data_IF_341705640572
#
_entry.id   IF_341705640572
#
_cell.length_a   1.000
_cell.length_b   1.000
_cell.length_c   1.000
_cell.angle_alpha   90.00
_cell.angle_beta   90.00
_cell.angle_gamma   90.00
#
_symmetry.space_group_name_H-M   'P 1'
#
loop_
_entity.id
_entity.type
_entity.pdbx_description
1 polymer ?
#
# COMPACT_ATOMS: atom_id res chain seq x y z
N UNK A 1 22.23 -6.65 3.85
CA UNK A 1 21.65 -5.17 4.38
C UNK A 1 21.24 -4.13 3.38
N UNK A 2 19.88 -3.93 3.74
CA UNK A 2 19.47 -2.70 2.89
C UNK A 2 19.39 -1.95 3.36
N UNK A 3 20.34 -0.94 2.80
CA UNK A 3 19.93 0.61 3.44
C UNK A 3 19.37 1.31 2.54
N UNK A 4 17.85 1.97 2.94
CA UNK A 4 17.37 2.67 2.03
C UNK A 4 17.86 4.49 2.33
N UNK A 5 18.11 5.16 1.30
CA UNK A 5 19.32 5.89 1.37
C UNK A 5 18.63 7.37 1.41
N UNK A 6 17.37 7.20 1.04
CA UNK A 6 16.75 9.22 0.95
C UNK A 6 16.29 9.44 1.81
N UNK A 7 17.28 10.60 2.17
CA UNK A 7 17.02 11.30 2.95
C UNK A 7 16.00 12.48 3.29
N UNK A 8 15.82 13.44 4.13
CA UNK A 8 15.11 14.62 4.58
C UNK A 8 15.76 15.60 4.44
N UNK A 9 15.49 16.66 3.53
CA UNK A 9 16.61 17.74 3.43
C UNK A 9 16.15 18.78 4.79
N UNK A 10 17.55 18.94 5.82
CA UNK A 10 17.54 19.67 6.60
C UNK A 10 17.34 21.21 6.44
N UNK A 11 16.21 21.68 7.47
CA UNK A 11 16.27 23.19 7.78
C UNK A 11 15.91 23.10 9.09
N UNK A 12 16.71 23.84 9.79
CA UNK A 12 17.34 24.09 10.63
C UNK A 12 16.64 25.26 11.36
N UNK A 13 15.72 25.01 12.58
CA UNK A 13 15.65 26.46 13.77
C UNK A 13 14.69 25.06 14.78
N UNK A 14 15.44 25.94 16.33
CA UNK A 14 15.46 25.92 17.23
C UNK A 14 13.36 25.59 18.18
N UNK A 15 13.63 24.32 19.24
CA UNK A 15 12.82 24.30 19.96
C UNK A 15 12.99 25.61 20.98
N UNK A 16 11.54 25.89 21.73
CA UNK A 16 12.09 26.55 22.91
C UNK A 16 11.27 25.95 24.13
N UNK A 17 11.42 25.66 25.57
CA UNK A 17 10.67 24.98 26.42
C UNK A 17 10.31 26.20 27.33
N UNK A 18 9.44 25.65 28.35
CA UNK A 18 8.99 26.93 29.40
C UNK A 18 8.66 25.63 30.72
N UNK A 19 8.30 25.55 31.74
CA UNK A 19 7.81 24.75 32.75
C UNK A 19 7.17 25.09 33.85
N UNK A 20 5.75 24.81 34.53
CA UNK A 20 5.04 24.21 35.85
C UNK A 20 4.92 25.42 36.34
N UNK A 21 3.90 25.42 37.13
CA UNK A 21 3.47 25.90 38.67
C UNK A 21 2.19 24.86 39.09
N UNK A 22 2.08 24.81 40.37
CA UNK A 22 0.80 24.56 41.21
C UNK A 22 1.19 24.92 42.56
N UNK A 23 0.70 24.84 43.67
CA UNK A 23 -0.58 24.25 43.49
C UNK A 23 -1.91 24.63 44.57
N UNK A 24 -2.71 23.78 44.70
CA UNK A 24 -3.56 23.68 46.54
C UNK A 24 -4.37 24.81 46.62
N UNK A 25 -5.92 24.29 47.34
CA UNK A 25 -6.22 24.45 48.37
C UNK A 25 -7.52 22.92 48.58
N UNK A 26 -8.23 23.30 49.83
CA UNK A 26 -8.46 21.81 50.20
C UNK A 26 -9.72 21.86 50.84
N UNK A 27 -10.09 21.11 51.24
CA UNK A 27 -11.80 20.88 52.35
C UNK A 27 -13.05 20.91 51.04
N UNK A 28 -13.99 19.90 52.38
CA UNK A 28 -14.52 18.95 52.79
C UNK A 28 -14.98 18.00 53.12
N UNK A 29 -14.87 17.26 54.29
CA UNK A 29 -14.69 15.95 54.63
C UNK A 29 -16.55 15.70 55.27
N UNK A 30 -16.85 14.32 54.63
CA UNK A 30 -17.43 13.66 55.22
C UNK A 30 -17.48 12.27 55.29
N UNK A 31 -17.48 11.22 56.30
CA UNK A 31 -17.29 9.62 56.70
C UNK A 31 -18.52 9.01 57.02
N UNK A 32 -18.79 8.11 56.59
CA UNK A 32 -19.77 6.89 57.41
C UNK A 32 -19.37 5.46 57.17
N UNK A 33 -19.39 4.86 58.15
CA UNK A 33 -18.91 3.23 58.74
C UNK A 33 -20.23 2.58 58.81
N UNK A 34 -20.29 1.41 58.58
CA UNK A 34 -19.50 0.12 58.06
C UNK A 34 -20.03 -0.83 57.50
N UNK A 35 -20.29 -2.68 57.03
CA UNK A 35 -19.26 -3.15 57.65
C UNK A 35 -19.45 -5.09 56.81
N UNK A 36 -18.97 -5.83 57.39
CA UNK A 36 -19.00 -7.02 56.94
C UNK A 36 -20.27 -7.58 56.23
N UNK A 37 -20.37 -8.72 55.52
CA UNK A 37 -20.00 -10.10 55.89
C UNK A 37 -19.74 -11.00 54.53
N UNK A 38 -18.68 -11.99 54.34
CA UNK A 38 -19.14 -13.11 53.97
C UNK A 38 -18.47 -13.42 51.73
N UNK A 39 -17.41 -13.63 52.05
CA UNK A 39 -16.85 -14.82 51.29
C UNK A 39 -18.16 -15.55 50.11
N UNK A 40 -17.56 -15.94 48.80
CA UNK A 40 -17.98 -16.90 47.71
C UNK A 40 -17.19 -16.93 46.73
N UNK A 41 -16.69 -17.76 45.96
CA UNK A 41 -16.36 -17.76 44.92
C UNK A 41 -15.55 -17.31 43.76
N UNK A 42 -14.58 -17.78 43.63
CA UNK A 42 -13.24 -17.67 42.42
C UNK A 42 -13.95 -17.44 41.38
N UNK A 43 -13.91 -16.61 40.31
CA UNK A 43 -13.83 -16.73 38.81
C UNK A 43 -12.72 -17.28 38.34
N UNK A 44 -12.33 -18.37 37.66
CA UNK A 44 -10.92 -19.24 37.06
C UNK A 44 -10.95 -18.28 35.51
N UNK A 45 -9.56 -17.78 36.22
CA UNK A 45 -8.74 -17.22 34.88
C UNK A 45 -8.54 -17.80 34.50
N UNK A 46 -9.36 -17.93 33.21
CA UNK A 46 -8.69 -19.17 31.98
C UNK A 46 -7.45 -18.15 31.25
N UNK A 47 -6.14 -18.77 31.41
CA UNK A 47 -4.97 -17.93 31.49
C UNK A 47 -4.49 -18.92 29.56
N UNK A 48 -4.69 -17.83 28.68
CA UNK A 48 -4.69 -18.49 27.09
C UNK A 48 -3.23 -18.70 27.29
N UNK A 49 -2.85 -19.43 27.35
CA UNK A 49 -1.46 -20.40 27.13
C UNK A 49 -0.84 -20.17 25.31
N UNK A 50 -0.45 -18.51 25.33
CA UNK A 50 0.10 -18.67 24.06
C UNK A 50 1.35 -19.62 24.01
N UNK A 51 1.23 -19.79 23.25
CA UNK A 51 2.15 -21.20 22.79
C UNK A 51 3.30 -19.91 21.67
N UNK A 52 4.48 -20.27 21.76
CA UNK A 52 5.25 -19.47 21.21
C UNK A 52 5.64 -19.78 19.77
N UNK A 53 4.89 -18.87 19.25
CA UNK A 53 4.61 -19.16 17.59
C UNK A 53 6.08 -19.13 17.15
N UNK A 54 6.30 -20.41 16.23
CA UNK A 54 7.64 -21.02 15.77
C UNK A 54 8.35 -19.35 14.86
N UNK A 55 9.49 -19.33 15.18
CA UNK A 55 10.28 -17.95 14.42
C UNK A 55 9.93 -18.00 12.75
N UNK A 56 9.42 -17.47 12.17
CA UNK A 56 9.40 -17.24 10.75
C UNK A 56 10.55 -17.07 10.14
N UNK A 57 10.51 -17.60 8.83
CA UNK A 57 11.64 -17.87 7.81
C UNK A 57 11.99 -15.90 7.39
N UNK A 58 13.56 -15.86 7.54
CA UNK A 58 13.85 -14.54 7.50
C UNK A 58 13.44 -14.55 5.48
N UNK A 59 12.82 -13.16 5.44
CA UNK A 59 13.29 -13.49 3.51
C UNK A 59 14.73 -12.47 3.44
N UNK A 60 14.86 -12.60 1.93
CA UNK A 60 15.91 -12.94 1.61
C UNK A 60 16.36 -11.52 1.38
N UNK A 61 17.72 -11.27 1.67
CA UNK A 61 18.37 -10.13 1.93
C UNK A 61 17.69 -9.00 2.75
N UNK A 62 16.78 -9.38 3.55
CA UNK A 62 16.53 -8.46 4.23
C UNK A 62 16.40 -8.29 5.71
N UNK A 63 16.46 -7.31 6.52
CA UNK A 63 16.80 -7.09 8.22
C UNK A 63 15.02 -6.64 8.48
N UNK A 64 14.43 -7.29 9.78
CA UNK A 64 13.67 -6.97 10.20
C UNK A 64 13.94 -5.21 10.38
N UNK A 65 12.91 -4.60 10.61
CA UNK A 65 13.38 -2.98 11.31
C UNK A 65 12.65 -3.33 12.93
N UNK A 66 13.52 -3.34 13.92
CA UNK A 66 13.23 -3.42 15.11
C UNK A 66 12.17 -2.10 15.69
N UNK A 67 12.69 -1.21 15.56
CA UNK A 67 11.71 0.17 16.00
C UNK A 67 11.05 1.18 15.26
N UNK A 68 10.58 0.44 14.51
CA UNK A 68 9.87 0.89 13.01
C UNK A 68 8.81 2.13 13.59
N UNK A 69 9.42 3.16 13.25
CA UNK A 69 8.12 4.69 13.66
C UNK A 69 8.09 5.04 12.24
N UNK A 70 6.65 5.54 11.91
CA UNK A 70 5.82 6.46 10.70
C UNK A 70 6.15 7.46 10.20
N UNK A 71 6.53 7.96 11.58
CA UNK A 71 6.42 10.03 11.47
C UNK A 71 8.01 10.09 11.80
N UNK A 72 8.97 9.42 12.87
CA UNK A 72 10.43 10.30 13.57
C UNK A 72 10.93 8.86 12.77
N UNK A 73 10.63 8.20 12.01
CA UNK A 73 11.92 6.85 11.14
C UNK A 73 12.34 7.67 9.91
N UNK A 74 13.58 6.47 9.38
CA UNK A 74 13.89 6.94 8.50
C UNK A 74 13.49 6.21 7.25
N UNK A 75 12.76 5.19 7.38
CA UNK A 75 12.03 4.46 5.91
C UNK A 75 10.00 4.21 6.40
N UNK A 76 10.15 4.56 5.41
CA UNK A 76 8.28 4.63 5.19
C UNK A 76 7.84 3.13 5.52
N UNK A 77 6.33 3.08 5.23
CA UNK A 77 5.45 3.89 4.70
C UNK A 77 5.33 5.00 5.72
N UNK A 78 5.70 6.38 5.47
CA UNK A 78 5.57 7.30 6.42
C UNK A 78 3.49 7.91 6.68
N UNK A 79 3.29 8.63 7.88
CA UNK A 79 2.27 8.87 7.81
C UNK A 79 2.16 10.35 7.42
N UNK A 80 1.74 10.35 6.30
CA UNK A 80 1.58 11.53 5.47
C UNK A 80 1.07 12.65 6.66
N UNK A 81 0.07 12.54 7.30
CA UNK A 81 -0.81 13.44 8.03
C UNK A 81 0.41 13.94 8.73
N UNK A 82 0.92 13.84 9.31
CA UNK A 82 2.74 14.45 10.20
C UNK A 82 3.98 14.53 9.74
N UNK A 83 4.01 13.66 8.51
CA UNK A 83 5.32 13.84 7.41
C UNK A 83 4.62 14.17 6.41
N UNK A 84 5.51 15.43 6.10
CA UNK A 84 5.82 16.29 4.55
C UNK A 84 6.38 15.10 3.10
N UNK A 85 6.37 14.97 2.43
CA UNK A 85 7.04 14.38 1.15
C UNK A 85 7.45 15.17 0.56
N UNK A 86 6.97 16.26 0.57
CA UNK A 86 8.06 16.94 -0.59
C UNK A 86 9.60 16.93 0.31
N UNK A 87 9.30 17.18 1.82
CA UNK A 87 11.12 16.99 2.71
C UNK A 87 12.00 16.34 1.95
N UNK A 88 11.83 15.27 1.28
CA UNK A 88 12.57 14.08 0.46
C UNK A 88 12.96 14.08 -0.72
N UNK A 89 13.73 13.36 -1.11
CA UNK A 89 14.24 13.64 -2.06
C UNK A 89 13.82 11.96 -3.07
N UNK A 90 13.47 11.21 -4.30
CA UNK A 90 12.94 10.37 -5.09
C UNK A 90 13.46 10.20 -6.19
N UNK A 91 14.20 11.48 -6.50
CA UNK A 91 14.93 11.09 -8.03
C UNK A 91 15.88 10.00 -8.32
N UNK A 92 16.15 9.01 -7.51
CA UNK A 92 16.67 8.01 -7.36
C UNK A 92 15.95 6.95 -8.32
N UNK A 93 14.29 6.99 -7.65
CA UNK A 93 13.76 5.98 -7.88
C UNK A 93 12.57 6.44 -8.45
N UNK A 94 12.01 7.87 -9.00
CA UNK A 94 11.13 8.30 -9.44
C UNK A 94 10.87 9.89 -10.42
N UNK A 95 10.48 10.02 -11.73
CA UNK A 95 10.02 11.22 -11.43
C UNK A 95 8.57 11.87 -11.72
N UNK A 96 7.71 11.55 -10.64
CA UNK A 96 6.01 11.82 -10.06
C UNK A 96 5.86 11.26 -9.04
N UNK A 97 5.02 11.90 -8.47
CA UNK A 97 4.15 11.13 -7.35
C UNK A 97 2.66 10.80 -7.77
N UNK A 98 2.44 9.35 -7.85
CA UNK A 98 1.46 9.16 -7.69
C UNK A 98 0.25 9.44 -6.69
N UNK A 99 -0.70 10.39 -6.63
CA UNK A 99 -1.43 10.44 -5.35
C UNK A 99 -2.52 9.85 -5.89
N UNK A 100 -3.04 9.52 -4.82
CA UNK A 100 -4.19 8.77 -4.73
C UNK A 100 -5.25 9.06 -3.52
N UNK A 101 -5.19 10.25 -3.00
CA UNK A 101 -6.12 10.92 -1.50
C UNK A 101 -5.63 10.51 -0.46
N UNK A 102 -5.82 9.11 -0.41
CA UNK A 102 -5.30 8.25 1.32
C UNK A 102 -3.78 7.75 0.60
N UNK A 103 -3.42 7.80 -0.42
CA UNK A 103 -2.15 7.12 -0.17
C UNK A 103 -1.12 8.05 -1.70
N UNK A 104 0.11 8.57 -1.53
CA UNK A 104 1.02 9.17 -1.75
C UNK A 104 2.04 7.87 -2.39
N UNK A 105 2.64 8.17 -3.51
CA UNK A 105 3.60 6.74 -4.13
C UNK A 105 4.48 7.58 -4.89
N UNK A 106 5.98 7.68 -4.65
CA UNK A 106 6.41 8.17 -5.56
C UNK A 106 7.20 7.25 -6.82
N UNK A 107 6.46 7.27 -7.92
CA UNK A 107 6.25 6.60 -8.84
C UNK A 107 7.08 5.72 -9.48
N UNK A 108 7.76 4.31 -9.54
CA UNK A 108 8.30 4.09 -10.38
C UNK A 108 8.83 4.43 -11.57
N UNK A 109 9.82 4.27 -11.87
CA UNK A 109 10.73 4.45 -12.92
C UNK A 109 9.94 3.46 -13.90
N UNK A 110 9.64 3.43 -15.01
CA UNK A 110 9.57 2.78 -16.44
C UNK A 110 7.98 1.58 -15.98
N UNK A 111 7.01 1.93 -14.65
CA UNK A 111 5.64 1.95 -14.31
C UNK A 111 4.58 2.15 -15.12
N UNK A 112 3.62 1.48 -14.91
CA UNK A 112 2.35 1.69 -15.52
C UNK A 112 1.31 1.67 -14.35
N UNK A 113 0.01 2.86 -15.03
CA UNK A 113 -1.03 2.84 -13.69
C UNK A 113 -2.15 2.24 -14.65
N UNK A 114 -2.36 1.41 -13.94
CA UNK A 114 -4.19 0.29 -14.12
C UNK A 114 -4.65 0.64 -13.46
N UNK A 115 -6.36 0.92 -13.76
CA UNK A 115 -7.51 1.04 -13.24
C UNK A 115 -8.84 0.33 -13.17
N UNK A 116 -8.76 -0.20 -11.88
CA UNK A 116 -10.27 -1.11 -11.84
C UNK A 116 -11.46 0.27 -11.53
N UNK A 117 -12.15 0.18 -12.66
CA UNK A 117 -13.35 0.61 -12.45
C UNK A 117 -14.77 -0.09 -11.59
N UNK A 118 -15.42 0.69 -10.68
CA UNK A 118 -16.65 0.22 -10.29
C UNK A 118 -17.61 1.28 -10.82
N UNK A 119 -18.87 0.93 -9.91
CA UNK A 119 -20.03 1.71 -10.87
C UNK A 119 -20.53 3.10 -10.04
N UNK A 120 -19.64 3.36 -8.95
CA UNK A 120 -19.10 4.61 -8.32
C UNK A 120 -17.84 5.43 -8.90
N UNK A 121 -17.00 4.56 -9.32
CA UNK A 121 -15.83 5.76 -9.83
C UNK A 121 -14.28 4.30 -9.69
N UNK A 122 -13.49 4.75 -9.56
CA UNK A 122 -12.30 3.58 -9.68
C UNK A 122 -12.27 3.37 -8.31
N UNK A 123 -12.51 1.77 -8.36
CA UNK A 123 -12.53 1.02 -7.70
C UNK A 123 -11.15 0.51 -6.57
N UNK A 124 -9.94 0.41 -7.74
CA UNK A 124 -8.87 -0.27 -7.23
C UNK A 124 -7.75 0.48 -8.30
N UNK A 125 -6.56 0.51 -7.88
CA UNK A 125 -5.76 1.15 -8.92
C UNK A 125 -4.37 0.14 -8.53
N UNK A 126 -3.56 -0.35 -10.11
CA UNK A 126 -2.41 -1.03 -9.44
C UNK A 126 -0.92 -0.32 -10.07
N UNK A 127 0.02 -0.51 -9.88
CA UNK A 127 1.09 -0.17 -10.39
C UNK A 127 1.96 -1.03 -11.03
N UNK A 128 1.54 -1.48 -12.86
CA UNK A 128 1.76 -2.77 -13.48
C UNK A 128 3.42 -2.26 -13.74
N UNK A 129 4.53 -3.32 -13.77
CA UNK A 129 5.51 -2.87 -13.37
C UNK A 129 6.87 -4.02 -14.51
N UNK A 130 7.80 -3.82 -14.62
CA UNK A 130 8.31 -4.92 -15.69
C UNK A 130 8.60 -6.25 -15.05
N UNK A 131 8.39 -6.47 -13.32
CA UNK A 131 8.37 -7.65 -12.69
C UNK A 131 7.37 -7.82 -12.34
N UNK A 132 6.20 -7.30 -12.39
CA UNK A 132 4.68 -7.92 -11.94
C UNK A 132 3.80 -6.71 -11.54
N UNK A 133 2.62 -6.85 -10.82
CA UNK A 133 1.96 -5.97 -10.54
C UNK A 133 1.47 -5.25 -8.90
N UNK A 134 1.74 -4.30 -8.46
CA UNK A 134 1.72 -3.49 -7.04
C UNK A 134 0.11 -3.32 -6.74
N UNK A 135 -0.30 -3.61 -6.32
CA UNK A 135 -1.97 -3.25 -5.77
C UNK A 135 -1.63 -2.68 -4.30
N UNK A 136 -1.44 -1.72 -3.97
CA UNK A 136 -1.79 -0.67 -3.02
C UNK A 136 -2.73 -0.11 -2.64
N UNK A 137 -3.39 -0.65 -1.06
CA UNK A 137 -4.33 -0.03 -0.19
C UNK A 137 -4.20 0.03 0.74
N UNK A 138 -5.36 1.39 1.40
CA UNK A 138 -4.75 2.11 2.83
C UNK A 138 -6.48 1.34 3.39
N UNK A 139 -6.09 1.15 4.82
CA UNK A 139 -7.25 0.72 5.76
C UNK A 139 -7.64 1.86 7.29
N UNK A 140 -8.76 2.07 7.57
CA UNK A 140 -8.29 2.72 9.12
C UNK A 140 -8.36 1.67 9.68
N UNK A 141 -7.48 1.76 10.95
CA UNK A 141 -7.08 0.57 11.51
C UNK A 141 -7.15 1.27 13.22
N UNK A 142 -7.37 0.52 14.38
CA UNK A 142 -7.77 0.78 15.64
C UNK A 142 -5.90 1.63 15.87
N UNK A 143 -6.61 2.41 17.38
CA UNK A 143 -5.50 2.87 18.39
C UNK A 143 -4.67 2.17 18.75
N UNK A 144 -4.99 0.68 18.64
CA UNK A 144 -3.81 -0.52 19.47
C UNK A 144 -2.92 -1.32 18.50
N UNK A 145 -3.19 -0.56 17.37
CA UNK A 145 -2.55 -1.89 16.28
C UNK A 145 -2.97 -3.18 16.64
N UNK A 146 -2.67 -4.25 15.51
CA UNK A 146 -2.98 -5.94 16.14
C UNK A 146 -3.96 -5.95 14.67
N UNK A 147 -4.29 -4.83 13.66
CA UNK A 147 -4.89 -5.46 12.49
C UNK A 147 -4.53 -5.97 11.32
N UNK A 148 -3.25 -5.73 11.40
CA UNK A 148 -2.62 -6.87 10.40
C UNK A 148 -2.01 -8.02 10.85
N UNK A 149 -2.10 -8.26 11.88
CA UNK A 149 -1.86 -10.32 12.62
C UNK A 149 -3.35 -10.25 12.41
N UNK A 150 -4.79 -9.89 12.74
CA UNK A 150 -5.34 -10.49 12.39
C UNK A 150 -6.04 -10.59 10.76
N UNK A 151 -5.71 -9.48 10.09
CA UNK A 151 -5.70 -9.69 8.68
C UNK A 151 -4.70 -10.82 8.08
N UNK A 152 -3.65 -10.90 8.51
CA UNK A 152 -2.58 -11.93 7.23
C UNK A 152 -3.03 -13.07 8.12
N UNK A 153 -3.65 -13.80 8.98
CA UNK A 153 -4.08 -15.32 9.09
C UNK A 153 -5.60 -15.71 8.14
N UNK A 154 -6.50 -14.21 8.56
CA UNK A 154 -7.77 -14.59 7.39
C UNK A 154 -7.38 -14.48 6.07
N UNK A 155 -6.30 -13.66 5.56
CA UNK A 155 -5.90 -13.74 4.18
C UNK A 155 -5.42 -14.92 3.58
N UNK A 156 -4.16 -15.54 4.54
CA UNK A 156 -3.57 -16.45 4.33
C UNK A 156 -4.91 -17.67 4.43
N UNK A 157 -5.68 -17.68 5.24
CA UNK A 157 -6.81 -18.94 5.44
C UNK A 157 -7.62 -18.94 4.11
N UNK A 158 -8.23 -17.38 3.05
CA UNK A 158 -8.88 -17.50 2.52
C UNK A 158 -8.35 -18.04 1.16
N UNK A 159 -6.60 -17.58 1.24
CA UNK A 159 -5.25 -18.12 -0.22
C UNK A 159 -6.09 -19.65 0.14
N UNK A 160 -5.71 -20.25 1.06
CA UNK A 160 -5.05 -21.67 1.22
C UNK A 160 -6.71 -21.98 0.87
N UNK A 161 -7.81 -22.25 1.00
CA UNK A 161 -9.34 -22.44 0.64
C UNK A 161 -9.50 -21.62 -0.85
N UNK A 162 -8.29 -21.60 -1.62
CA UNK A 162 -8.43 -21.06 -2.94
C UNK A 162 -7.35 -22.26 -3.94
N UNK A 163 -7.13 -23.10 -3.04
CA UNK A 163 -6.42 -24.26 -3.19
C UNK A 163 -4.91 -23.69 -3.51
N UNK A 164 -4.16 -22.58 -3.06
CA UNK A 164 -3.22 -22.11 -3.04
C UNK A 164 -2.18 -22.42 -1.66
N UNK A 165 -0.85 -23.01 -2.06
CA UNK A 165 0.00 -23.29 -0.44
C UNK A 165 0.64 -21.97 -0.52
N UNK A 166 0.15 -21.54 0.62
CA UNK A 166 0.95 -20.36 1.54
C UNK A 166 1.67 -20.65 2.84
N UNK A 167 2.48 -19.85 2.68
CA UNK A 167 3.31 -19.76 4.26
C UNK A 167 3.80 -18.10 4.16
N UNK A 168 4.48 -18.00 5.68
CA UNK A 168 4.38 -16.68 5.85
C UNK A 168 6.50 -16.66 5.79
N UNK A 169 6.75 -15.35 5.75
CA UNK A 169 8.04 -15.02 5.94
C UNK A 169 8.34 -13.63 6.96
N UNK A 170 9.37 -13.16 7.54
CA UNK A 170 9.87 -12.23 8.50
C UNK A 170 10.35 -11.31 7.60
N UNK A 171 9.34 -10.16 6.98
CA UNK A 171 10.01 -8.97 6.14
C UNK A 171 10.33 -7.79 7.20
N UNK A 172 10.42 -6.91 6.56
CA UNK A 172 11.03 -5.80 7.31
C UNK A 172 10.17 -5.04 8.22
N UNK A 173 9.05 -5.22 8.30
CA UNK A 173 7.86 -4.33 8.87
C UNK A 173 7.23 -5.80 9.79
N UNK A 174 7.21 -6.74 9.63
CA UNK A 174 6.61 -7.86 9.98
C UNK A 174 6.19 -9.15 9.45
N UNK A 175 5.17 -9.80 9.80
CA UNK A 175 4.56 -10.86 8.86
C UNK A 175 4.43 -10.51 7.77
N UNK A 176 4.79 -10.99 6.53
CA UNK A 176 4.28 -11.45 5.24
C UNK A 176 3.82 -12.26 4.68
N UNK A 177 2.83 -12.35 3.76
CA UNK A 177 2.49 -13.71 3.64
C UNK A 177 2.76 -13.73 1.57
N UNK A 178 3.09 -15.34 1.62
CA UNK A 178 3.43 -15.41 0.66
C UNK A 178 2.84 -16.95 -0.44
N UNK A 179 1.85 -16.66 -1.56
CA UNK A 179 1.17 -17.59 -1.85
C UNK A 179 1.71 -17.68 -3.51
N UNK A 180 1.54 -19.12 -3.27
CA UNK A 180 1.90 -19.74 -4.86
C UNK A 180 0.99 -20.36 -5.71
N UNK A 181 0.83 -19.29 -6.83
CA UNK A 181 -0.23 -19.95 -7.98
C UNK A 181 0.13 -20.43 -8.79
N UNK A 182 -0.47 -20.87 -9.91
CA UNK A 182 -0.04 -21.92 -11.12
C UNK A 182 0.39 -20.65 -12.05
N UNK A 183 0.43 -19.41 -12.45
CA UNK A 183 1.08 -17.87 -12.69
C UNK A 183 1.94 -17.35 -11.71
N UNK A 184 2.66 -17.82 -10.92
CA UNK A 184 3.62 -16.91 -10.33
C UNK A 184 2.71 -17.10 -8.74
N UNK A 185 3.86 -15.75 -8.45
CA UNK A 185 3.31 -16.01 -6.56
C UNK A 185 2.74 -14.34 -6.28
N UNK A 186 1.93 -14.48 -5.55
CA UNK A 186 1.84 -13.36 -4.79
C UNK A 186 2.16 -13.48 -3.49
N UNK A 187 2.90 -12.19 -3.05
CA UNK A 187 3.49 -11.86 -1.77
C UNK A 187 2.37 -10.41 -1.12
N UNK A 188 2.55 -10.44 0.26
CA UNK A 188 1.75 -9.61 0.43
C UNK A 188 2.17 -8.66 1.33
N UNK A 189 2.72 -7.46 1.59
CA UNK A 189 2.91 -6.85 2.64
C UNK A 189 2.12 -6.03 3.63
N UNK A 190 1.65 -5.74 4.92
CA UNK A 190 0.82 -5.14 5.71
C UNK A 190 1.74 -4.66 6.70
N UNK A 191 1.75 -3.11 6.58
CA UNK A 191 2.54 -2.35 7.99
C UNK A 191 0.93 -1.24 8.79
N UNK A 192 1.13 -1.49 9.77
CA UNK A 192 0.80 -0.84 10.57
C UNK A 192 1.22 0.73 10.90
N UNK A 193 0.22 1.99 11.01
CA UNK A 193 1.22 3.46 11.28
C UNK A 193 -0.66 4.14 12.28
N UNK A 194 -0.19 5.28 12.69
CA UNK A 194 -1.10 5.69 13.59
C UNK A 194 -2.27 5.68 12.70
N UNK A 195 -3.77 4.89 13.78
CA UNK A 195 -4.60 4.33 12.98
C UNK A 195 -4.82 4.06 11.72
N UNK A 196 -4.03 3.49 10.89
CA UNK A 196 -3.95 3.29 9.35
C UNK A 196 -3.68 1.88 9.28
N UNK A 197 -3.74 0.95 8.38
CA UNK A 197 -2.83 0.24 7.96
C UNK A 197 -2.92 0.11 6.47
N UNK A 198 -1.98 -0.02 6.10
CA UNK A 198 -1.07 0.16 4.22
C UNK A 198 -0.71 -1.72 4.32
N UNK A 199 -1.46 -2.01 2.79
CA UNK A 199 -1.83 -3.57 2.82
C UNK A 199 -0.85 -3.22 1.05
N UNK A 200 0.41 -3.65 0.69
CA UNK A 200 0.62 -4.08 -0.78
C UNK A 200 0.54 -5.20 -0.55
N UNK A 201 -0.17 -5.87 -1.70
CA UNK A 201 -0.19 -6.85 -2.88
C UNK A 201 0.57 -6.90 -4.26
N UNK A 202 1.84 -7.45 -4.20
CA UNK A 202 2.35 -7.53 -5.68
C UNK A 202 2.35 -9.19 -6.12
N UNK A 203 1.87 -9.46 -6.94
CA UNK A 203 1.75 -10.31 -7.97
C UNK A 203 2.80 -10.06 -8.75
N UNK A 204 3.76 -11.31 -9.14
CA UNK A 204 4.96 -11.95 -9.65
C UNK A 204 4.88 -12.89 -10.47
N UNK A 205 4.40 -12.90 -12.02
CA UNK A 205 4.80 -14.26 -12.80
C UNK A 205 5.94 -14.94 -11.99
N UNK A 206 6.20 -16.09 -13.02
CA UNK A 206 7.05 -17.33 -12.07
C UNK A 206 8.67 -16.91 -12.75
N UNK A 207 9.76 -16.79 -11.97
CA UNK A 207 11.01 -16.13 -12.23
C UNK A 207 11.09 -14.88 -11.80
N UNK A 208 9.97 -14.28 -11.17
CA UNK A 208 10.16 -12.37 -11.16
C UNK A 208 9.78 -11.98 -9.67
N UNK A 209 10.40 -13.00 -8.84
CA UNK A 209 9.63 -12.79 -7.72
C UNK A 209 10.22 -12.21 -6.55
N UNK A 210 11.82 -12.27 -6.26
CA UNK A 210 12.46 -11.70 -5.79
C UNK A 210 12.79 -10.21 -5.99
N UNK A 211 12.78 -10.04 -7.48
CA UNK A 211 12.71 -8.66 -7.87
C UNK A 211 11.14 -8.17 -7.62
N UNK A 212 10.55 -8.32 -7.63
CA UNK A 212 9.05 -8.25 -7.66
C UNK A 212 8.78 -7.51 -5.79
N UNK A 213 9.36 -8.79 -5.03
CA UNK A 213 9.48 -8.63 -3.78
C UNK A 213 10.25 -7.10 -3.01
N UNK A 214 11.73 -7.37 -3.86
CA UNK A 214 12.68 -6.05 -3.63
C UNK A 214 12.03 -4.37 -4.15
N UNK A 215 11.18 -4.21 -5.37
CA UNK A 215 10.69 -3.15 -5.76
C UNK A 215 9.45 -3.03 -4.54
N UNK A 216 8.80 -4.16 -4.49
CA UNK A 216 7.84 -4.00 -3.64
C UNK A 216 8.16 -3.51 -2.24
N UNK A 217 9.30 -3.77 -1.62
CA UNK A 217 9.66 -3.46 -0.62
C UNK A 217 10.14 -1.71 -0.74
N UNK A 218 10.87 -1.40 -1.67
CA UNK A 218 11.43 -0.56 -2.78
C UNK A 218 10.44 0.73 -2.71
N UNK A 219 8.95 0.54 -2.82
CA UNK A 219 7.62 1.49 -3.06
C UNK A 219 7.18 1.80 -1.39
N UNK A 220 7.09 0.60 -0.43
CA UNK A 220 6.74 0.36 0.75
C UNK A 220 7.36 1.41 1.91
N UNK A 221 8.82 1.16 1.57
CA UNK A 221 9.55 2.14 2.33
C UNK A 221 9.52 3.77 1.39
N UNK A 222 8.63 4.42 0.47
CA UNK A 222 8.75 5.63 0.12
C UNK A 222 7.25 6.15 -0.18
N UNK A 223 6.19 4.93 0.18
CA UNK A 223 5.22 5.25 0.02
C UNK A 223 4.37 6.50 1.13
N UNK A 224 3.62 7.25 1.55
CA UNK A 224 3.13 8.23 2.61
C UNK A 224 1.41 7.58 2.72
N UNK A 225 1.23 7.51 4.04
CA UNK A 225 -0.45 7.13 4.10
C UNK A 225 -1.43 8.30 4.60
N UNK A 226 -2.39 8.75 4.20
CA UNK A 226 -3.16 9.65 4.95
C UNK A 226 -4.97 9.02 5.13
N UNK A 227 -4.71 9.50 6.67
CA UNK A 227 -5.92 8.47 7.27
C UNK A 227 -6.80 9.79 7.41
N UNK A 228 -6.40 10.83 7.42
CA UNK A 228 -7.42 12.26 7.42
C UNK A 228 -7.89 12.14 8.82
N UNK A 229 -8.58 13.35 8.84
CA UNK A 229 -9.76 13.10 10.03
C UNK A 229 -11.35 12.40 10.31
N UNK A 230 -11.51 12.48 9.17
CA UNK A 230 -12.93 11.92 8.50
C UNK A 230 -13.46 10.23 9.88
N UNK A 231 -14.28 10.02 9.85
CA UNK A 231 -14.93 9.08 10.93
C UNK A 231 -14.95 7.91 9.76
N UNK A 232 -14.01 7.17 9.81
CA UNK A 232 -13.92 5.71 9.18
C UNK A 232 -14.04 4.07 10.10
N UNK A 233 -14.88 3.28 10.18
CA UNK A 233 -14.24 2.47 11.11
C UNK A 233 -13.24 1.69 10.51
N UNK A 234 -13.13 0.95 11.61
CA UNK A 234 -11.42 0.27 11.35
C UNK A 234 -11.66 -1.19 10.30
N UNK A 235 -10.71 -1.45 9.62
CA UNK A 235 -11.17 -2.44 8.86
C UNK A 235 -11.67 -1.91 7.54
N UNK A 236 -12.23 -0.64 7.16
CA UNK A 236 -12.27 -0.12 6.16
C UNK A 236 -11.45 0.41 5.29
N UNK A 237 -11.84 0.21 3.93
CA UNK A 237 -10.73 0.70 2.93
C UNK A 237 -11.04 2.46 3.08
N UNK A 238 -9.83 3.54 3.49
CA UNK A 238 -9.51 4.42 3.13
C UNK A 238 -10.26 4.99 1.41
N UNK A 239 -10.73 6.05 1.43
CA UNK A 239 -11.16 6.53 0.37
C UNK A 239 -9.99 6.50 -0.63
N UNK A 240 -9.82 5.82 -1.96
CA UNK A 240 -9.35 5.83 -3.46
C UNK A 240 -9.56 7.30 -4.26
N UNK A 241 -8.40 8.08 -4.77
CA UNK A 241 -8.80 9.54 -5.44
C UNK A 241 -8.16 9.29 -6.96
N UNK A 242 -8.08 9.19 -8.10
CA UNK A 242 -7.79 9.41 -9.09
C UNK A 242 -7.49 10.70 -9.40
N UNK A 243 -5.53 10.95 -9.74
CA UNK A 243 -5.09 12.34 -10.29
C UNK A 243 -6.15 12.92 -11.29
N UNK A 244 -6.41 14.12 -11.61
CA UNK A 244 -7.41 14.50 -12.38
C UNK A 244 -7.06 14.34 -13.98
N UNK A 245 -5.27 14.32 -13.90
CA UNK A 245 -4.93 14.15 -15.43
C UNK A 245 -5.09 12.70 -16.20
N UNK A 246 -4.70 12.10 -14.76
CA UNK A 246 -4.85 10.38 -15.09
C UNK A 246 -6.25 10.02 -15.44
N UNK A 247 -7.15 10.45 -14.53
CA UNK A 247 -8.87 10.47 -15.00
C UNK A 247 -8.71 11.09 -16.30
N UNK A 248 -8.65 11.87 -16.88
CA UNK A 248 -8.49 12.37 -18.30
C UNK A 248 -8.08 11.73 -19.71
N UNK A 249 -7.29 11.50 -18.89
CA UNK A 249 -6.34 10.08 -19.81
C UNK A 249 -7.31 8.70 -20.27
N UNK A 250 -7.79 8.28 -18.80
CA UNK A 250 -8.75 7.13 -18.98
C UNK A 250 -9.41 7.07 -19.40
N UNK A 251 -10.42 8.64 -18.97
CA UNK A 251 -11.89 8.91 -20.19
C UNK A 251 -11.37 9.05 -21.58
N UNK A 252 -10.69 9.56 -21.96
CA UNK A 252 -9.74 9.83 -23.52
C UNK A 252 -9.41 8.08 -24.12
N UNK A 253 -8.93 7.19 -23.44
CA UNK A 253 -8.65 6.05 -23.49
C UNK A 253 -10.05 5.35 -24.03
N UNK A 254 -10.71 5.48 -22.77
CA UNK A 254 -12.42 4.50 -22.78
C UNK A 254 -13.09 5.11 -24.39
N UNK A 255 -13.30 6.63 -24.29
CA UNK A 255 -14.29 7.45 -25.62
C UNK A 255 -13.38 6.65 -27.00
N UNK A 256 -11.93 6.50 -26.88
CA UNK A 256 -11.41 6.46 -28.29
C UNK A 256 -11.55 4.31 -28.54
N UNK A 257 -11.79 3.97 -27.58
CA UNK A 257 -12.32 2.30 -27.77
C UNK A 257 -13.86 2.15 -27.72
N UNK A 258 -14.79 3.46 -27.52
CA UNK A 258 -15.82 2.91 -27.66
C UNK A 258 -15.97 3.60 -29.57
N UNK A 259 -15.37 4.47 -30.12
CA UNK A 259 -15.73 5.11 -31.10
C UNK A 259 -14.90 3.97 -32.33
N UNK A 260 -13.68 3.51 -31.68
CA UNK A 260 -13.62 2.07 -32.73
C UNK A 260 -14.14 1.12 -32.61
N UNK A 261 -15.11 0.61 -31.73
CA UNK A 261 -15.63 -0.33 -31.38
C UNK A 261 -17.02 -0.04 -32.31
N UNK A 262 -17.48 1.07 -32.43
CA UNK A 262 -18.54 1.52 -33.53
C UNK A 262 -18.28 1.54 -34.92
N UNK A 263 -16.78 1.65 -35.10
CA UNK A 263 -16.43 1.73 -36.14
C UNK A 263 -16.74 0.14 -37.10
N UNK A 264 -16.21 -0.27 -36.13
CA UNK A 264 -16.53 -2.24 -36.82
C UNK A 264 -17.49 -2.66 -36.48
N UNK A 265 -18.52 -1.89 -36.24
CA UNK A 265 -20.33 -2.05 -36.49
C UNK A 265 -20.76 -1.50 -38.13
N UNK A 266 -20.51 -0.37 -38.66
CA UNK A 266 -20.70 0.19 -39.15
C UNK A 266 -19.91 -0.03 -41.00
N UNK A 267 -19.05 -0.78 -40.99
CA UNK A 267 -17.94 -1.00 -42.14
C UNK A 267 -17.84 -2.58 -42.43
N UNK A 268 -18.32 -3.33 -43.56
CA UNK A 268 -17.60 -3.96 -44.51
C UNK A 268 -18.39 -5.27 -43.95
N UNK A 269 -18.87 -6.30 -44.91
CA UNK A 269 -19.34 -7.59 -44.57
C UNK A 269 -17.92 -8.72 -43.69
N UNK A 270 -18.28 -9.83 -43.57
CA UNK A 270 -16.75 -10.63 -43.01
C UNK A 270 -16.21 -11.05 -44.52
N UNK A 271 -15.04 -10.17 -44.64
CA UNK A 271 -13.86 -10.24 -45.54
C UNK A 271 -12.68 -10.93 -45.05
N UNK A 272 -12.12 -12.21 -45.48
CA UNK A 272 -11.12 -12.48 -44.75
C UNK A 272 -10.04 -11.90 -44.38
N UNK A 273 -9.77 -11.91 -43.43
CA UNK A 273 -8.91 -11.13 -42.22
C UNK A 273 -7.30 -11.47 -43.26
N UNK A 274 -6.75 -9.94 -43.39
CA UNK A 274 -5.32 -9.82 -43.97
C UNK A 274 -4.56 -10.11 -43.11
N UNK A 275 -3.64 -11.44 -42.74
CA UNK A 275 -2.73 -11.35 -41.47
C UNK A 275 -1.75 -10.14 -41.02
N UNK A 276 -1.21 -9.42 -42.06
CA UNK A 276 -0.10 -8.34 -42.20
C UNK A 276 -0.74 -7.05 -41.65
N UNK A 277 -2.24 -6.78 -41.57
CA UNK A 277 -2.98 -5.32 -41.24
C UNK A 277 -2.51 -4.81 -40.11
N UNK A 278 -1.85 -5.54 -38.94
CA UNK A 278 -1.41 -4.82 -38.13
C UNK A 278 -0.05 -4.60 -38.10
N UNK A 279 0.54 -5.17 -38.66
CA UNK A 279 2.51 -5.21 -38.80
C UNK A 279 2.28 -4.36 -40.18
N UNK A 280 1.77 -4.02 -40.98
CA UNK A 280 1.90 -3.00 -41.71
C UNK A 280 1.33 -1.31 -40.82
N UNK A 281 0.21 -1.41 -40.30
CA UNK A 281 -0.14 0.05 -39.49
C UNK A 281 1.32 0.50 -38.57
N UNK A 282 1.92 -0.34 -37.88
CA UNK A 282 2.76 -0.27 -37.31
C UNK A 282 3.98 -0.03 -37.71
N UNK A 283 4.27 -0.30 -38.90
CA UNK A 283 5.63 0.57 -39.61
C UNK A 283 5.03 1.91 -39.95
N UNK A 284 4.15 2.08 -40.96
CA UNK A 284 3.42 3.27 -41.08
C UNK A 284 3.11 4.44 -39.45
N UNK A 285 3.34 3.62 -38.49
CA UNK A 285 3.35 5.01 -37.48
C UNK A 285 4.28 5.31 -37.16
N UNK A 286 5.88 3.99 -37.25
CA UNK A 286 7.09 3.93 -37.32
C UNK A 286 7.41 5.36 -38.18
N UNK A 287 7.58 4.93 -39.15
CA UNK A 287 7.94 6.05 -40.21
C UNK A 287 7.40 7.52 -39.91
N UNK A 288 6.30 7.93 -39.58
CA UNK A 288 5.57 9.14 -39.34
C UNK A 288 6.39 10.24 -38.25
N UNK A 289 6.82 8.90 -37.02
CA UNK A 289 7.93 9.50 -36.39
C UNK A 289 8.97 9.79 -36.37
N UNK A 290 9.62 9.33 -37.40
CA UNK A 290 11.32 9.79 -37.80
C UNK A 290 11.11 11.07 -38.62
N UNK A 291 10.27 11.44 -39.42
CA UNK A 291 10.21 11.95 -40.27
C UNK A 291 10.36 13.56 -39.57
N UNK A 292 9.23 13.54 -38.53
CA UNK A 292 8.69 14.68 -37.90
C UNK A 292 10.46 15.48 -36.88
N UNK A 293 11.66 14.54 -37.01
CA UNK A 293 12.57 14.90 -36.39
C UNK A 293 13.96 14.66 -37.14
N UNK A 294 13.63 15.11 -38.72
CA UNK A 294 14.61 15.49 -39.36
C UNK A 294 14.89 17.40 -39.79
N UNK A 295 13.56 18.03 -39.38
CA UNK A 295 13.45 19.24 -39.70
C UNK A 295 13.71 19.89 -39.01
N UNK A 296 14.76 19.78 -37.80
CA UNK A 296 14.62 20.78 -36.95
C UNK A 296 16.55 20.47 -36.20
#
# INVERSE_FOLDING_TARGET
>A
MALWPFGKKKKEKAAQEAQAAAPQQEQDTQETQAQDVQEGAEPEASTSTVTPEAPLEQAEGTTPLEDYDAVNGSTGPFDGDNVNIEDFDFTDFSNATLNLGSIKIPFPKEAQVQVEMGEQGPKMVHIVTRHGRITPVAFAAPRSGGLWEESAEEIAEGMRNEDMPVRFEQGPWGKEIIGTGTNGVIRIIGVEGPRWLYRVTLAAPTGREDDMAKLGREVVARSFVYRGNDPILAGNSLPVTLPKQLAQQVQQAVEQRAQQGQQSAQGSAPQAGNPNALSDALKQIIAQNNDFNKDK
#
